data_IF_745063093972
#
_entry.id   IF_745063093972
#
_cell.length_a   1.000
_cell.length_b   1.000
_cell.length_c   1.000
_cell.angle_alpha   90.00
_cell.angle_beta   90.00
_cell.angle_gamma   90.00
#
_symmetry.space_group_name_H-M   'P 1'
#
loop_
_entity.id
_entity.type
_entity.pdbx_description
1 polymer ?
#
# COMPACT_ATOMS: atom_id res chain seq x y z
N UNK A 1 -2.83 10.28 26.92
CA UNK A 1 -1.71 10.36 26.03
C UNK A 1 -1.17 9.02 26.30
N UNK A 2 -0.84 8.64 27.08
CA UNK A 2 0.05 7.61 27.49
C UNK A 2 -0.75 6.37 27.10
N UNK A 3 -2.13 5.99 27.02
CA UNK A 3 -3.39 4.79 26.99
C UNK A 3 -3.24 4.55 25.50
N UNK A 4 -2.72 5.49 24.50
CA UNK A 4 -2.86 5.41 23.13
C UNK A 4 -1.54 4.69 22.65
N UNK A 5 -0.61 5.08 23.65
CA UNK A 5 1.00 4.28 23.11
C UNK A 5 1.32 2.58 23.40
N UNK A 6 0.36 2.23 24.72
CA UNK A 6 -0.05 1.01 25.16
C UNK A 6 -0.53 0.54 24.19
N UNK A 7 -1.74 0.43 23.66
CA UNK A 7 -1.87 -0.01 22.74
C UNK A 7 -1.32 -0.17 21.26
N UNK A 8 -0.39 0.17 20.80
CA UNK A 8 0.21 0.44 19.51
C UNK A 8 1.76 -0.50 20.24
N UNK A 9 2.08 -0.71 21.18
CA UNK A 9 3.47 -0.89 22.17
C UNK A 9 3.05 -2.81 22.39
N UNK A 10 1.88 -3.04 22.99
CA UNK A 10 1.31 -4.08 23.18
C UNK A 10 0.69 -5.23 22.61
N UNK A 11 0.35 -4.58 21.67
CA UNK A 11 -0.46 -5.58 20.66
C UNK A 11 0.49 -6.66 19.90
N UNK A 12 0.31 -7.84 19.77
CA UNK A 12 1.22 -9.18 19.57
C UNK A 12 1.90 -8.87 18.23
N UNK A 13 1.10 -8.03 17.07
CA UNK A 13 1.68 -7.63 16.06
C UNK A 13 3.12 -7.11 15.91
N UNK A 14 3.31 -5.91 16.59
CA UNK A 14 4.84 -5.13 16.97
C UNK A 14 5.50 -6.32 17.37
N UNK A 15 5.39 -7.55 18.36
CA UNK A 15 6.21 -8.41 19.02
C UNK A 15 6.63 -9.25 18.02
N UNK A 16 6.26 -9.58 16.80
CA UNK A 16 6.66 -10.41 15.88
C UNK A 16 8.00 -9.53 15.36
N UNK A 17 8.71 -9.73 15.51
CA UNK A 17 10.29 -9.48 15.12
C UNK A 17 10.37 -8.46 14.45
N UNK A 18 10.51 -7.35 15.29
CA UNK A 18 11.86 -6.67 14.07
C UNK A 18 13.00 -7.63 14.40
N UNK A 19 12.97 -8.62 14.20
CA UNK A 19 14.59 -9.52 13.78
C UNK A 19 15.15 -8.28 12.75
N UNK A 20 16.03 -7.52 13.70
CA UNK A 20 17.20 -6.76 13.02
C UNK A 20 17.59 -8.29 12.68
N UNK A 21 18.19 -8.73 11.26
CA UNK A 21 18.61 -9.70 11.18
C UNK A 21 19.76 -8.86 10.01
N UNK A 22 20.43 -8.40 11.15
CA UNK A 22 22.23 -8.27 11.08
C UNK A 22 23.14 -9.61 10.71
N UNK A 23 22.53 -9.71 9.53
CA UNK A 23 23.27 -10.83 8.77
C UNK A 23 24.67 -10.43 8.37
N UNK A 24 25.78 -9.33 8.69
CA UNK A 24 27.08 -9.42 7.88
C UNK A 24 27.86 -10.84 7.42
N UNK A 25 27.56 -10.87 6.19
CA UNK A 25 28.08 -11.40 5.39
C UNK A 25 29.09 -10.58 4.26
N UNK A 26 29.89 -10.36 4.52
CA UNK A 26 30.86 -9.93 3.93
C UNK A 26 30.81 -8.10 3.19
N UNK A 27 30.55 -7.59 4.46
CA UNK A 27 30.43 -6.32 4.42
C UNK A 27 28.90 -5.75 3.71
N UNK A 28 28.30 -6.31 2.77
CA UNK A 28 26.62 -6.26 2.16
C UNK A 28 25.63 -6.61 3.06
N UNK A 29 25.12 -5.28 3.39
CA UNK A 29 23.73 -5.59 4.36
C UNK A 29 22.47 -6.36 3.27
N UNK A 30 21.77 -6.86 3.83
CA UNK A 30 20.17 -7.22 2.94
C UNK A 30 19.23 -5.61 2.86
N UNK A 31 19.74 -4.77 3.50
CA UNK A 31 19.43 -3.74 3.14
C UNK A 31 19.81 -2.85 2.44
N UNK A 32 21.25 -3.14 1.44
CA UNK A 32 21.60 -2.12 0.12
C UNK A 32 20.32 -2.90 -1.04
N UNK A 33 20.37 -4.66 -1.33
CA UNK A 33 19.60 -5.50 -1.83
C UNK A 33 18.44 -4.52 -2.14
N UNK A 34 17.60 -4.35 -0.67
CA UNK A 34 16.08 -3.89 -0.79
C UNK A 34 15.83 -2.41 -1.01
N UNK A 35 17.36 -1.61 -1.01
CA UNK A 35 17.01 -0.54 -1.66
C UNK A 35 17.61 0.12 -3.00
N UNK A 36 17.73 -1.07 -3.91
CA UNK A 36 18.07 -1.01 -5.00
C UNK A 36 16.93 -1.28 -5.89
N UNK A 37 16.12 -2.55 -5.43
CA UNK A 37 14.36 -3.04 -5.59
C UNK A 37 14.12 -1.79 -5.36
N UNK A 38 13.88 -1.47 -4.71
CA UNK A 38 12.77 -0.58 -4.35
C UNK A 38 13.11 1.16 -4.73
N UNK A 39 14.06 1.48 -5.09
CA UNK A 39 14.38 2.32 -6.27
C UNK A 39 14.11 2.07 -7.69
N UNK A 40 14.40 0.96 -8.20
CA UNK A 40 14.21 0.64 -9.37
C UNK A 40 12.41 0.11 -9.16
N UNK A 41 12.10 -0.10 -8.40
CA UNK A 41 10.71 -0.49 -8.38
C UNK A 41 10.25 -2.29 -9.00
N UNK A 42 11.55 -3.02 -8.14
CA UNK A 42 11.47 -4.36 -8.91
C UNK A 42 12.12 -4.44 -10.14
N UNK A 43 12.27 -3.17 -11.26
CA UNK A 43 12.47 -4.27 -12.42
C UNK A 43 13.84 -4.21 -13.04
N UNK A 44 14.68 -4.05 -12.17
CA UNK A 44 16.10 -4.41 -12.10
C UNK A 44 16.75 -6.17 -12.35
N UNK A 45 17.37 -6.42 -13.33
CA UNK A 45 17.63 -7.82 -12.91
C UNK A 45 18.64 -8.18 -12.27
N UNK A 46 18.70 -9.37 -11.77
CA UNK A 46 19.60 -10.20 -10.82
C UNK A 46 21.35 -9.74 -11.25
N UNK A 47 21.67 -10.00 -12.51
CA UNK A 47 22.85 -9.99 -13.00
C UNK A 47 23.47 -8.23 -12.55
N UNK A 48 22.31 -7.00 -13.17
CA UNK A 48 22.91 -5.77 -12.61
C UNK A 48 22.68 -5.52 -11.55
N UNK A 49 22.11 -5.92 -10.26
CA UNK A 49 22.23 -5.87 -8.78
C UNK A 49 23.63 -6.81 -8.38
N UNK A 50 24.16 -8.08 -8.96
CA UNK A 50 25.15 -8.61 -8.87
C UNK A 50 26.57 -7.97 -9.03
N UNK A 51 26.52 -7.05 -10.56
CA UNK A 51 27.35 -5.71 -10.52
C UNK A 51 27.52 -4.82 -9.67
N UNK A 52 26.46 -3.93 -9.62
CA UNK A 52 26.52 -2.83 -8.74
C UNK A 52 26.96 -3.23 -7.53
N UNK A 53 26.27 -4.09 -6.90
CA UNK A 53 27.30 -4.86 -5.46
C UNK A 53 28.81 -5.69 -5.30
N UNK A 54 29.27 -6.33 -6.60
CA UNK A 54 30.31 -6.67 -6.35
C UNK A 54 30.26 -7.92 -6.34
N UNK A 55 28.83 -9.06 -5.64
CA UNK A 55 28.69 -10.26 -5.98
C UNK A 55 28.12 -11.12 -7.25
N UNK A 56 28.14 -12.35 -6.47
CA UNK A 56 27.52 -13.36 -8.20
C UNK A 56 25.84 -13.16 -7.85
N UNK A 57 25.47 -13.36 -9.29
CA UNK A 57 24.18 -13.40 -9.31
C UNK A 57 23.35 -14.65 -8.80
N UNK A 58 24.47 -15.62 -8.36
CA UNK A 58 23.37 -16.76 -7.28
C UNK A 58 23.18 -16.23 -5.90
N UNK A 59 24.54 -15.52 -5.65
CA UNK A 59 23.91 -14.77 -4.22
C UNK A 59 23.37 -13.78 -4.10
N UNK A 60 22.78 -12.89 -5.15
CA UNK A 60 21.84 -11.94 -5.30
C UNK A 60 20.37 -13.21 -5.17
N UNK A 61 20.34 -13.89 -6.27
CA UNK A 61 18.98 -14.60 -5.96
C UNK A 61 18.68 -15.19 -4.88
N UNK A 62 19.93 -15.69 -4.33
CA UNK A 62 19.47 -16.33 -2.60
C UNK A 62 18.82 -15.55 -1.77
N UNK A 63 19.57 -14.32 -1.42
CA UNK A 63 19.16 -13.36 -0.36
C UNK A 63 17.96 -12.79 -1.22
N UNK A 64 17.62 -12.57 -2.20
CA UNK A 64 16.14 -12.43 -2.74
C UNK A 64 15.16 -13.17 -2.27
N UNK A 65 15.52 -14.71 -2.51
CA UNK A 65 14.40 -15.79 -1.98
C UNK A 65 14.19 -15.69 -0.41
N UNK A 66 15.73 -15.68 0.09
CA UNK A 66 15.55 -15.55 1.60
C UNK A 66 14.38 -14.21 1.86
N UNK A 67 14.67 -13.08 1.53
CA UNK A 67 13.49 -12.14 2.00
C UNK A 67 12.13 -12.18 1.45
N UNK A 68 12.22 -12.48 0.57
CA UNK A 68 10.66 -13.06 -0.44
C UNK A 68 9.92 -14.30 1.19
N UNK A 69 10.69 -15.59 1.45
CA UNK A 69 10.51 -16.29 2.34
C UNK A 69 10.05 -15.87 3.93
N UNK A 70 10.59 -14.78 3.88
CA UNK A 70 10.30 -14.11 5.23
C UNK A 70 9.62 -12.93 5.32
N UNK A 71 8.98 -13.19 4.29
CA UNK A 71 8.15 -12.25 4.08
C UNK A 71 8.13 -10.23 4.08
N UNK A 72 10.13 -10.16 4.02
CA UNK A 72 9.93 -8.64 3.74
C UNK A 72 9.80 -8.28 2.61
N UNK A 73 10.27 -8.97 1.41
CA UNK A 73 9.78 -8.77 0.36
C UNK A 73 8.23 -9.47 0.19
N UNK A 74 7.25 -9.21 0.17
CA UNK A 74 5.88 -9.33 0.17
C UNK A 74 4.90 -9.52 -1.31
N UNK A 75 5.75 -8.94 -2.20
CA UNK A 75 5.23 -8.80 -3.51
C UNK A 75 5.80 -7.87 -4.41
N UNK A 76 5.38 -7.72 -6.24
CA UNK A 76 5.75 -6.64 -7.27
C UNK A 76 4.68 -6.66 -7.67
N UNK A 77 4.49 -5.31 -7.62
CA UNK A 77 3.60 -4.52 -8.29
C UNK A 77 4.35 -3.42 -9.53
N UNK A 78 3.71 -3.57 -10.79
CA UNK A 78 3.29 -2.77 -11.87
C UNK A 78 2.33 -1.49 -11.79
N UNK A 79 2.80 -0.08 -11.63
CA UNK A 79 2.04 1.04 -11.53
C UNK A 79 1.63 1.09 -13.12
N UNK A 80 0.22 1.62 -13.03
CA UNK A 80 -0.04 1.74 -14.54
C UNK A 80 -0.92 2.60 -14.69
N UNK A 81 -0.55 3.31 -15.70
CA UNK A 81 -1.30 5.16 -15.71
C UNK A 81 -2.60 4.49 -16.67
N UNK A 82 -3.73 3.92 -16.02
CA UNK A 82 -4.96 3.76 -16.49
C UNK A 82 -5.55 4.78 -17.37
N UNK A 83 -5.08 6.07 -17.28
CA UNK A 83 -6.24 7.21 -17.86
C UNK A 83 -5.84 7.25 -19.64
N UNK A 84 -4.34 6.42 -19.54
CA UNK A 84 -3.82 6.52 -21.41
C UNK A 84 -4.09 5.03 -21.81
N UNK A 85 -5.32 4.33 -21.11
CA UNK A 85 -5.64 3.00 -21.56
C UNK A 85 -7.58 3.10 -22.04
N UNK A 86 -8.13 2.35 -23.04
CA UNK A 86 -9.47 2.57 -22.91
C UNK A 86 -10.36 2.11 -21.65
N UNK A 87 -9.67 1.41 -20.61
CA UNK A 87 -9.85 0.57 -19.41
C UNK A 87 -10.59 2.04 -18.54
N UNK A 88 -11.88 1.94 -18.04
CA UNK A 88 -12.47 2.63 -16.92
C UNK A 88 -11.92 2.60 -16.16
N UNK A 89 -11.47 3.05 -14.71
CA UNK A 89 -10.96 2.37 -13.76
C UNK A 89 -11.67 3.67 -12.33
N UNK A 90 -11.86 3.92 -11.80
CA UNK A 90 -12.93 4.83 -10.63
C UNK A 90 -11.80 4.33 -9.11
N UNK A 91 -11.12 4.91 -8.76
CA UNK A 91 -10.16 4.68 -7.60
C UNK A 91 -11.22 5.56 -6.72
N UNK A 92 -11.26 5.35 -5.44
CA UNK A 92 -11.50 5.94 -4.25
C UNK A 92 -10.98 5.77 -2.81
N UNK A 93 -10.78 6.68 -2.28
CA UNK A 93 -10.35 6.63 -0.63
C UNK A 93 -11.86 6.32 0.18
N UNK A 94 -11.71 5.27 1.36
CA UNK A 94 -13.16 5.08 2.08
C UNK A 94 -12.58 5.46 3.52
N UNK A 95 -12.91 5.95 4.00
CA UNK A 95 -12.72 6.70 5.69
C UNK A 95 -13.78 5.82 6.40
N UNK A 96 -13.54 4.83 7.07
CA UNK A 96 -14.25 4.32 7.89
C UNK A 96 -13.79 4.65 9.58
N UNK A 97 -15.02 5.24 10.14
CA UNK A 97 -15.31 5.13 12.12
C UNK A 97 -16.02 3.52 12.02
N UNK A 98 -14.71 2.85 12.86
CA UNK A 98 -15.39 1.98 13.49
C UNK A 98 -15.20 1.94 15.49
N UNK A 99 -16.13 0.74 15.82
CA UNK A 99 -16.49 0.57 17.32
C UNK A 99 -15.62 -0.63 17.12
N UNK A 100 -14.12 -0.78 17.76
CA UNK A 100 -13.54 -2.15 18.32
C UNK A 100 -14.60 -2.99 18.87
N UNK A 101 -14.80 -4.46 18.90
CA UNK A 101 -15.55 -5.62 19.59
C UNK A 101 -14.68 -5.65 20.61
N UNK A 102 -15.28 -5.66 21.91
CA UNK A 102 -14.29 -6.42 23.05
C UNK A 102 -13.44 -7.62 22.93
N UNK A 103 -12.34 -7.53 22.41
CA UNK A 103 -11.27 -9.07 22.51
C UNK A 103 -10.81 -9.31 21.29
N UNK A 104 -11.51 -8.49 19.76
CA UNK A 104 -11.32 -8.86 18.94
C UNK A 104 -10.32 -7.33 18.27
N UNK A 105 -10.55 -6.23 18.87
CA UNK A 105 -9.95 -5.10 18.61
C UNK A 105 -10.73 -4.44 16.90
N UNK A 106 -9.57 -4.15 15.68
CA UNK A 106 -9.78 -3.76 14.84
C UNK A 106 -9.45 -4.56 13.58
N UNK A 107 -8.66 -5.57 14.18
CA UNK A 107 -7.63 -6.86 13.15
C UNK A 107 -9.17 -7.92 12.85
N UNK A 108 -9.97 -8.01 13.18
CA UNK A 108 -11.34 -8.97 12.44
C UNK A 108 -11.64 -7.76 11.64
N UNK A 109 -12.64 -6.71 11.92
CA UNK A 109 -12.89 -5.89 10.75
C UNK A 109 -11.93 -5.53 9.55
N UNK A 110 -10.91 -5.17 9.89
CA UNK A 110 -9.84 -5.23 8.85
C UNK A 110 -9.56 -6.65 8.15
N UNK A 111 -9.84 -7.97 8.75
CA UNK A 111 -9.53 -9.30 7.89
C UNK A 111 -10.80 -9.75 7.03
N UNK A 112 -11.99 -8.83 7.38
CA UNK A 112 -13.22 -9.05 6.32
C UNK A 112 -13.46 -8.41 5.82
N UNK A 113 -12.88 -6.93 5.84
CA UNK A 113 -12.45 -5.56 4.26
C UNK A 113 -11.25 -6.29 3.49
N UNK A 114 -10.20 -6.65 3.67
CA UNK A 114 -9.37 -6.94 2.88
C UNK A 114 -9.48 -8.31 2.12
N UNK A 115 -10.39 -9.15 2.42
CA UNK A 115 -10.96 -10.16 1.64
C UNK A 115 -12.08 -9.99 0.45
N UNK A 116 -12.08 -8.35 0.30
CA UNK A 116 -12.73 -8.47 -0.95
C UNK A 116 -11.85 -8.05 -2.40
N UNK A 117 -12.32 -8.32 -3.38
CA UNK A 117 -11.31 -8.35 -4.43
C UNK A 117 -11.01 -6.53 -4.92
N UNK A 118 -12.26 -6.29 -5.02
CA UNK A 118 -12.15 -4.40 -5.17
C UNK A 118 -10.88 -3.83 -4.08
N UNK A 119 -10.61 -4.10 -2.73
CA UNK A 119 -9.98 -3.70 -2.09
C UNK A 119 -8.32 -3.31 -2.53
N UNK A 120 -7.80 -2.45 -2.74
CA UNK A 120 -6.50 -2.65 -3.21
C UNK A 120 -5.46 -2.38 -1.70
N UNK A 121 -5.77 -1.52 -0.92
CA UNK A 121 -5.23 -0.82 0.06
C UNK A 121 -6.04 -0.76 1.52
N UNK A 122 -5.15 -1.14 2.73
CA UNK A 122 -6.44 -0.85 4.03
C UNK A 122 -5.58 -0.33 5.18
N UNK A 123 -5.65 0.53 5.55
CA UNK A 123 -4.53 1.21 6.94
C UNK A 123 -5.31 1.56 8.05
N UNK A 124 -4.68 0.72 9.03
CA UNK A 124 -5.27 1.43 10.51
C UNK A 124 -4.68 2.84 10.54
N UNK A 125 -5.76 4.00 10.87
CA UNK A 125 -5.34 5.31 11.08
C UNK A 125 -5.27 5.95 12.51
N UNK A 126 -4.42 6.77 12.97
CA UNK A 126 -4.22 7.49 14.00
C UNK A 126 -5.04 8.93 13.71
N UNK A 127 -6.33 8.90 13.96
CA UNK A 127 -7.16 10.28 14.01
C UNK A 127 -8.51 10.64 13.85
N UNK A 128 -8.94 10.83 12.50
CA UNK A 128 -10.99 11.36 12.76
C UNK A 128 -11.13 10.27 11.74
N UNK A 129 -10.51 9.37 11.62
CA UNK A 129 -11.46 8.06 11.07
C UNK A 129 -9.98 7.19 11.76
N UNK A 130 -10.91 6.00 11.55
CA UNK A 130 -9.55 4.67 12.06
C UNK A 130 -9.16 3.96 10.90
N UNK A 131 -9.93 3.42 9.73
CA UNK A 131 -9.75 2.82 8.64
C UNK A 131 -9.81 3.42 7.52
N UNK A 132 -8.62 3.55 6.54
CA UNK A 132 -8.63 3.98 5.30
C UNK A 132 -8.44 2.94 4.50
N UNK A 133 -9.36 2.97 3.69
CA UNK A 133 -9.57 1.58 2.45
C UNK A 133 -9.28 2.17 0.83
N UNK A 134 -8.92 1.77 0.26
CA UNK A 134 -8.67 2.07 -1.52
C UNK A 134 -9.22 0.97 -1.74
N UNK A 135 -10.45 1.42 -3.23
CA UNK A 135 -10.92 0.44 -3.56
C UNK A 135 -10.69 0.78 -4.85
N UNK A 136 -11.09 0.07 -5.98
CA UNK A 136 -10.85 0.35 -7.43
C UNK A 136 -12.32 -0.39 -7.91
N UNK A 137 -12.78 0.03 -8.74
CA UNK A 137 -13.85 0.25 -9.30
C UNK A 137 -14.12 0.22 -10.45
N UNK A 138 -15.05 -0.23 -11.56
CA UNK A 138 -15.43 0.71 -12.55
C UNK A 138 -16.21 1.41 -13.12
N UNK A 139 -16.75 2.13 -12.33
CA UNK A 139 -17.97 3.42 -12.02
C UNK A 139 -18.25 4.25 -10.58
N UNK A 140 -17.98 4.98 -10.73
CA UNK A 140 -18.85 5.77 -9.67
C UNK A 140 -20.04 5.02 -8.43
N UNK A 141 -21.04 4.47 -9.21
CA UNK A 141 -22.05 3.88 -9.06
C UNK A 141 -21.16 2.10 -8.40
N UNK A 142 -20.69 1.78 -9.02
CA UNK A 142 -20.40 0.21 -8.71
C UNK A 142 -19.43 0.67 -6.86
N UNK A 143 -18.44 1.69 -6.71
CA UNK A 143 -17.89 2.21 -5.97
C UNK A 143 -18.85 2.14 -4.68
N UNK A 144 -19.68 3.01 -4.71
CA UNK A 144 -21.00 3.79 -3.62
C UNK A 144 -22.07 2.40 -3.63
N UNK A 145 -22.12 1.63 -4.69
CA UNK A 145 -22.60 0.27 -4.15
C UNK A 145 -21.85 -0.48 -3.03
N UNK A 146 -20.89 -0.38 -3.33
CA UNK A 146 -19.81 -1.62 -2.91
C UNK A 146 -19.95 -1.24 -1.10
N UNK A 147 -19.72 0.59 -1.15
CA UNK A 147 -19.55 1.06 -0.14
C UNK A 147 -21.11 1.04 0.77
N UNK A 148 -21.91 0.91 0.12
CA UNK A 148 -23.43 0.95 0.84
C UNK A 148 -23.95 -0.38 0.88
N UNK A 149 -23.44 -1.91 0.34
CA UNK A 149 -23.76 -3.04 0.23
C UNK A 149 -23.04 -3.99 1.30
N UNK A 150 -21.79 -3.43 1.08
CA UNK A 150 -20.43 -4.39 2.18
C UNK A 150 -19.73 -3.47 3.21
N UNK A 151 -19.46 -2.57 2.82
CA UNK A 151 -18.78 -1.87 4.13
C UNK A 151 -19.91 -0.80 4.94
N UNK A 152 -20.70 -0.64 4.77
CA UNK A 152 -21.73 0.59 5.79
C UNK A 152 -22.67 -0.71 6.32
N UNK A 153 -22.99 -1.86 6.02
CA UNK A 153 -23.83 -2.51 6.87
C UNK A 153 -23.35 -3.94 8.14
N UNK A 154 -21.69 -3.43 7.86
CA UNK A 154 -21.02 -3.88 9.22
C UNK A 154 -21.30 -3.29 10.19
N UNK A 155 -21.75 -4.32 11.68
CA UNK A 155 -21.88 -3.79 12.65
C UNK A 155 -21.34 -2.98 13.67
N UNK A 156 -19.88 -2.96 13.02
CA UNK A 156 -18.82 -2.69 13.52
C UNK A 156 -18.41 -0.85 13.43
N UNK A 157 -19.15 -0.54 11.94
CA UNK A 157 -19.18 0.40 11.23
C UNK A 157 -19.56 1.08 11.43
N UNK A 158 -19.82 2.53 12.17
CA UNK A 158 -20.14 3.93 12.63
C UNK A 158 -20.53 5.20 11.51
N UNK A 159 -19.79 5.15 10.90
CA UNK A 159 -19.32 5.73 9.61
C UNK A 159 -18.87 5.41 8.28
N UNK A 160 -18.96 6.19 6.98
CA UNK A 160 -18.14 6.01 6.04
C UNK A 160 -17.97 7.57 5.15
N UNK A 161 -17.18 8.07 4.91
CA UNK A 161 -17.07 8.77 3.84
C UNK A 161 -15.94 8.33 2.51
N UNK A 162 -16.48 8.69 1.35
CA UNK A 162 -16.05 8.35 0.31
C UNK A 162 -15.23 9.25 -0.21
N UNK A 163 -14.23 9.13 -0.78
CA UNK A 163 -13.76 10.60 -2.20
C UNK A 163 -13.35 9.92 -3.13
N UNK A 164 -13.23 10.03 -4.29
CA UNK A 164 -13.23 9.61 -5.71
C UNK A 164 -11.78 10.59 -5.84
N UNK A 165 -11.21 9.95 -6.11
CA UNK A 165 -10.07 10.38 -6.84
C UNK A 165 -10.02 10.88 -8.19
N UNK A 166 -10.03 12.17 -8.45
CA UNK A 166 -10.49 12.83 -9.73
C UNK A 166 -9.35 12.89 -10.60
N UNK A 167 -7.89 13.11 -10.54
CA UNK A 167 -6.63 13.12 -10.73
C UNK A 167 -5.51 12.31 -9.86
N UNK A 168 -4.72 11.73 -10.57
CA UNK A 168 -3.05 10.89 -9.75
C UNK A 168 -2.41 11.64 -10.44
N UNK A 169 -1.66 12.83 -9.40
CA UNK A 169 -0.24 13.32 -9.96
C UNK A 169 0.94 12.35 -9.71
N UNK A 170 1.12 11.62 -8.51
CA UNK A 170 1.81 11.03 -7.93
C UNK A 170 1.29 9.72 -7.39
N UNK A 171 2.10 8.46 -7.79
CA UNK A 171 1.43 7.15 -6.93
C UNK A 171 2.76 6.36 -6.73
N UNK A 172 2.96 6.17 -5.59
CA UNK A 172 4.39 5.15 -5.18
C UNK A 172 5.83 5.73 -5.75
N UNK A 173 6.12 7.19 -5.74
CA UNK A 173 7.18 7.60 -6.18
C UNK A 173 7.30 7.92 -7.88
N UNK A 174 6.06 7.68 -8.38
CA UNK A 174 6.53 8.25 -9.97
C UNK A 174 5.11 9.11 -10.25
N UNK A 175 5.68 10.13 -10.92
CA UNK A 175 5.20 11.10 -11.22
C UNK A 175 3.95 10.60 -12.42
N UNK A 176 2.54 11.11 -12.67
CA UNK A 176 1.71 10.56 -13.73
C UNK A 176 2.29 11.82 -14.53
N UNK A 177 2.99 11.98 -15.53
CA UNK A 177 3.10 12.77 -16.64
C UNK A 177 2.04 12.68 -17.76
N UNK A 178 0.97 14.24 -17.69
CA UNK A 178 -0.08 14.68 -18.80
C UNK A 178 0.96 15.01 -19.62
N UNK A 179 0.91 14.75 -21.24
CA UNK A 179 1.15 15.16 -22.19
C UNK A 179 0.50 16.43 -22.74
N UNK A 180 -0.08 16.43 -22.68
CA UNK A 180 -1.18 17.89 -22.18
C UNK A 180 -0.65 19.12 -21.68
N UNK A 181 0.10 19.68 -22.57
CA UNK A 181 0.27 21.60 -21.87
C UNK A 181 -0.81 21.85 -22.07
N UNK A 182 -1.16 22.58 -20.83
CA UNK A 182 -2.65 23.11 -20.00
C UNK A 182 -2.37 24.32 -21.19
N UNK A 183 -3.01 24.69 -22.75
CA UNK A 183 -3.29 25.82 -23.40
C UNK A 183 -3.90 26.76 -22.97
N UNK A 184 -4.39 26.49 -21.97
CA UNK A 184 -5.50 27.66 -21.28
C UNK A 184 -4.58 28.88 -20.90
N UNK A 185 -4.66 30.41 -22.21
CA UNK A 185 -4.36 31.43 -21.99
C UNK A 185 -4.47 32.14 -20.80
N UNK A 186 -3.42 32.21 -19.60
CA UNK A 186 -3.91 33.17 -18.79
C UNK A 186 -4.13 34.45 -19.46
N UNK A 187 -5.46 34.81 -19.33
CA UNK A 187 -6.17 36.16 -19.45
C UNK A 187 -5.95 37.28 -18.24
N UNK A 188 -4.51 38.25 -18.67
CA UNK A 188 -4.46 39.37 -17.71
C UNK A 188 -4.97 40.58 -18.28
N UNK A 189 -6.47 40.57 -17.31
CA UNK A 189 -6.64 41.63 -17.39
C UNK A 189 -6.09 43.13 -16.81
#
# INVERSE_FOLDING_TARGET
MEFFWDIIYNNKIVKNKCIKLKFRYGGLTMDEILRILDNEYGKISRERIAQMLGITEEEVAGKIEELEKNNVIVGYKTIVNWDKTEREVVTALIELRITPQRGEGFDRVAERIYKYPQVQSLYLMSGAYDLAVTIIGKSMREVALFVAQKLAPMDSVISTATHFVLKKYKEEGIVFEDDEKDTRQVITL
#
